data_IF_448636541761
#
_entry.id   IF_448636541761
#
_cell.length_a   1.000
_cell.length_b   1.000
_cell.length_c   1.000
_cell.angle_alpha   90.00
_cell.angle_beta   90.00
_cell.angle_gamma   90.00
#
_symmetry.space_group_name_H-M   'P 1'
#
loop_
_entity.id
_entity.type
_entity.pdbx_description
1 polymer ?
#
# COMPACT_ATOMS: atom_id res chain seq x y z
N UNK A 1 11.66 -21.06 -0.08
CA UNK A 1 12.43 -20.81 0.92
C UNK A 1 13.66 -21.39 1.34
N UNK A 2 14.83 -20.70 1.01
CA UNK A 2 16.01 -21.75 2.07
C UNK A 2 16.98 -20.78 2.76
N UNK A 3 17.68 -21.45 3.35
CA UNK A 3 18.44 -20.32 4.63
C UNK A 3 19.86 -20.26 4.03
N UNK A 4 19.83 -19.15 4.34
CA UNK A 4 21.33 -18.30 3.90
C UNK A 4 22.28 -18.15 5.03
N UNK A 5 21.81 -17.81 6.39
CA UNK A 5 22.01 -17.30 7.79
C UNK A 5 21.62 -17.91 8.56
N UNK A 6 21.85 -18.48 9.72
CA UNK A 6 21.62 -18.42 11.03
C UNK A 6 22.63 -18.45 12.08
N UNK A 7 21.71 -17.39 13.24
CA UNK A 7 22.81 -17.05 13.81
C UNK A 7 22.61 -16.84 15.40
N UNK A 8 23.00 -17.57 16.52
CA UNK A 8 22.79 -17.83 17.93
C UNK A 8 23.49 -17.04 18.94
N UNK A 9 22.47 -15.71 18.97
CA UNK A 9 23.61 -14.66 19.84
C UNK A 9 23.32 -14.55 21.18
N UNK A 10 22.17 -15.30 21.36
CA UNK A 10 21.55 -14.97 23.13
C UNK A 10 22.56 -14.06 24.01
N UNK A 11 22.56 -12.88 23.93
CA UNK A 11 23.41 -12.08 24.49
C UNK A 11 22.59 -10.60 25.05
N UNK A 12 22.84 -10.31 26.28
CA UNK A 12 22.11 -8.82 26.41
C UNK A 12 22.92 -7.58 25.51
N UNK A 13 22.22 -6.73 24.81
CA UNK A 13 22.43 -5.50 23.89
C UNK A 13 22.53 -4.65 24.82
N UNK A 14 23.47 -3.79 24.93
CA UNK A 14 23.94 -2.58 25.51
C UNK A 14 24.03 -1.55 24.50
N UNK A 15 23.03 -0.66 24.62
CA UNK A 15 22.83 0.84 23.69
C UNK A 15 23.24 0.32 22.56
N UNK A 16 24.23 -0.45 21.83
CA UNK A 16 23.83 -0.65 20.11
C UNK A 16 24.52 -1.81 19.76
N UNK A 17 24.09 -2.75 18.87
CA UNK A 17 24.65 -3.85 18.39
C UNK A 17 24.39 -3.98 16.88
N UNK A 18 25.73 -3.95 16.14
CA UNK A 18 25.38 -4.31 14.97
C UNK A 18 25.66 -5.78 14.47
N UNK A 19 24.45 -5.86 13.43
CA UNK A 19 24.63 -7.41 12.27
C UNK A 19 24.45 -7.19 11.15
N UNK A 20 26.16 -8.02 10.79
CA UNK A 20 26.28 -7.61 9.06
C UNK A 20 26.10 -8.88 8.69
N UNK A 21 25.50 -8.62 7.45
CA UNK A 21 25.39 -10.19 6.55
C UNK A 21 25.25 -9.52 5.34
N UNK A 22 25.59 -10.88 3.85
CA UNK A 22 25.70 -10.66 2.71
C UNK A 22 24.55 -11.26 1.74
N UNK A 23 24.10 -10.87 1.09
CA UNK A 23 22.83 -11.87 0.35
C UNK A 23 24.01 -11.88 -1.37
N UNK A 24 23.69 -12.76 -2.08
CA UNK A 24 24.22 -13.27 -3.34
C UNK A 24 23.72 -12.54 -4.52
N UNK A 25 22.45 -12.55 -4.37
CA UNK A 25 21.32 -12.20 -5.63
C UNK A 25 20.64 -10.94 -5.55
N UNK A 26 19.84 -10.50 -6.03
CA UNK A 26 18.66 -9.25 -6.26
C UNK A 26 17.44 -10.48 -5.85
N UNK A 27 16.76 -10.64 -4.96
CA UNK A 27 15.57 -11.32 -4.59
C UNK A 27 14.72 -10.27 -3.43
N UNK A 28 13.77 -11.87 -3.24
CA UNK A 28 12.52 -11.26 -1.87
C UNK A 28 13.88 -12.13 -0.74
N UNK A 29 13.77 -11.36 0.41
CA UNK A 29 14.41 -12.34 1.68
C UNK A 29 13.24 -12.51 2.81
N UNK A 30 13.56 -13.19 3.36
CA UNK A 30 12.71 -13.36 5.19
C UNK A 30 13.82 -13.33 6.40
N UNK A 31 13.87 -12.25 7.24
CA UNK A 31 14.87 -12.00 8.03
C UNK A 31 14.22 -12.39 9.40
N UNK A 32 14.17 -13.29 10.38
CA UNK A 32 13.65 -14.00 11.42
C UNK A 32 14.85 -12.54 12.79
N UNK A 33 13.96 -12.39 13.70
CA UNK A 33 15.24 -11.77 14.76
C UNK A 33 14.10 -11.95 16.02
N UNK A 34 14.57 -13.09 16.54
CA UNK A 34 13.75 -13.31 18.03
C UNK A 34 14.97 -12.70 18.88
N UNK A 35 14.01 -11.88 19.90
CA UNK A 35 14.62 -11.14 21.13
C UNK A 35 13.69 -11.43 22.57
N UNK A 36 13.92 -10.89 23.73
CA UNK A 36 13.26 -11.18 24.76
C UNK A 36 13.64 -9.71 25.61
N UNK A 37 12.93 -8.66 26.42
CA UNK A 37 12.78 -8.09 27.31
C UNK A 37 11.81 -7.76 28.40
N UNK A 38 12.43 -7.95 29.42
CA UNK A 38 12.35 -7.50 30.61
C UNK A 38 11.54 -6.40 31.08
N UNK A 39 10.12 -6.49 31.97
CA UNK A 39 9.21 -5.91 32.59
C UNK A 39 10.15 -4.96 33.52
N UNK A 40 9.67 -4.00 33.75
CA UNK A 40 10.20 -2.93 34.97
C UNK A 40 9.99 -3.67 36.21
N UNK A 41 8.68 -4.29 36.32
CA UNK A 41 8.39 -5.60 37.58
C UNK A 41 9.88 -6.76 37.95
N UNK A 42 10.14 -7.25 36.95
CA UNK A 42 11.28 -8.39 36.68
C UNK A 42 12.48 -7.41 36.50
N UNK A 43 12.82 -6.51 36.71
CA UNK A 43 14.28 -5.19 36.87
C UNK A 43 14.47 -5.17 38.35
N UNK A 44 15.16 -5.75 39.28
CA UNK A 44 14.90 -5.78 40.69
C UNK A 44 15.91 -4.48 41.09
N UNK A 45 17.36 -4.19 39.99
CA UNK A 45 18.00 -3.46 40.44
C UNK A 45 18.01 -1.96 39.90
N UNK A 46 17.25 -1.96 38.88
CA UNK A 46 16.87 -0.45 38.18
C UNK A 46 14.89 -0.25 38.78
N UNK A 47 14.95 -0.29 39.63
CA UNK A 47 13.30 -0.18 39.35
C UNK A 47 12.96 0.94 38.76
N UNK A 48 12.16 0.83 37.88
CA UNK A 48 11.03 1.96 37.30
C UNK A 48 11.67 2.04 35.66
N UNK A 49 12.12 1.15 35.06
CA UNK A 49 12.70 1.11 33.88
C UNK A 49 12.19 -0.22 33.43
N UNK A 50 11.73 -0.63 32.03
CA UNK A 50 11.87 -1.77 31.46
C UNK A 50 13.40 -1.77 30.56
N UNK A 51 13.42 -3.37 30.16
CA UNK A 51 13.85 -3.27 28.85
C UNK A 51 12.81 -3.33 27.58
N UNK A 52 13.89 -2.55 26.52
CA UNK A 52 13.53 -2.25 25.23
C UNK A 52 14.45 -2.04 24.28
N UNK A 53 13.92 -3.22 22.94
CA UNK A 53 14.79 -3.22 22.15
C UNK A 53 14.32 -2.44 20.68
N UNK A 54 14.65 -1.84 19.82
CA UNK A 54 14.27 -1.65 18.36
C UNK A 54 15.42 -2.25 16.97
N UNK A 55 15.21 -2.47 15.83
CA UNK A 55 16.32 -2.59 14.91
C UNK A 55 15.67 -1.86 13.61
N UNK A 56 16.46 -1.25 13.25
CA UNK A 56 16.60 -1.11 11.54
C UNK A 56 17.60 -1.83 10.56
N UNK A 57 17.11 -2.10 9.64
CA UNK A 57 17.34 -2.73 8.55
C UNK A 57 17.74 -1.65 7.68
N UNK A 58 19.21 -2.18 6.95
CA UNK A 58 19.75 -0.84 6.20
C UNK A 58 19.43 0.53 6.68
N UNK A 59 19.19 1.02 7.95
CA UNK A 59 19.16 2.38 8.37
C UNK A 59 17.07 2.77 8.16
N UNK A 60 16.86 1.90 7.67
CA UNK A 60 15.38 1.68 7.59
C UNK A 60 15.05 1.44 8.95
N UNK A 61 13.83 2.11 9.71
CA UNK A 61 13.29 2.52 10.92
C UNK A 61 12.09 2.19 10.74
N UNK A 62 11.44 1.08 11.68
CA UNK A 62 10.04 1.08 12.48
C UNK A 62 8.82 1.95 13.50
N UNK A 63 8.93 2.73 13.30
CA UNK A 63 8.36 3.79 14.29
C UNK A 63 6.53 3.10 14.33
N UNK A 64 6.08 3.33 15.25
CA UNK A 64 4.48 2.85 15.55
C UNK A 64 3.92 3.47 14.44
N UNK A 65 2.69 2.76 14.49
CA UNK A 65 1.66 3.49 13.06
C UNK A 65 0.92 4.47 13.76
N UNK A 66 0.78 4.36 14.82
CA UNK A 66 -0.19 5.52 15.62
C UNK A 66 0.38 5.93 16.94
N UNK A 67 -0.55 6.94 17.31
CA UNK A 67 0.04 7.83 18.43
C UNK A 67 1.21 8.71 19.10
N UNK A 68 1.66 8.35 20.13
CA UNK A 68 3.20 8.55 20.64
C UNK A 68 3.93 8.19 19.74
N UNK A 69 4.83 8.88 18.62
CA UNK A 69 5.70 8.97 17.67
C UNK A 69 7.34 8.02 18.97
N UNK A 70 7.45 6.86 18.53
CA UNK A 70 8.85 6.21 19.77
C UNK A 70 8.93 5.11 19.00
N UNK A 71 10.38 4.74 18.62
CA UNK A 71 11.08 3.40 18.14
C UNK A 71 10.86 2.44 19.12
N UNK A 72 10.79 2.31 20.77
CA UNK A 72 10.66 1.40 21.47
C UNK A 72 9.83 0.70 22.05
N UNK A 73 8.42 1.57 21.23
CA UNK A 73 6.74 1.61 21.37
C UNK A 73 6.31 1.23 19.96
N UNK A 74 7.00 0.92 19.18
CA UNK A 74 6.52 0.26 17.60
C UNK A 74 6.05 -1.22 17.52
N UNK A 75 5.25 -1.51 16.33
CA UNK A 75 4.81 -2.96 16.20
C UNK A 75 5.62 -3.83 16.09
N UNK A 76 7.31 -3.66 16.36
CA UNK A 76 8.54 -4.55 15.91
C UNK A 76 9.25 -4.13 17.05
N UNK A 77 9.19 -3.57 17.86
CA UNK A 77 9.93 -2.95 19.47
C UNK A 77 9.72 -4.49 19.84
N UNK A 78 10.83 -4.90 20.90
CA UNK A 78 10.95 -5.89 22.09
C UNK A 78 10.34 -4.88 23.37
N UNK A 79 9.20 -4.33 23.53
CA UNK A 79 9.20 -3.98 24.54
C UNK A 79 8.78 -4.38 26.08
N UNK A 80 9.75 -4.33 27.19
CA UNK A 80 9.56 -5.10 28.16
C UNK A 80 8.36 -5.50 28.81
N UNK A 81 7.46 -4.07 29.16
CA UNK A 81 6.22 -4.22 29.84
C UNK A 81 5.28 -4.83 28.54
N UNK A 82 5.22 -4.90 28.40
CA UNK A 82 4.52 -5.35 26.78
C UNK A 82 4.90 -7.29 26.85
N UNK A 83 6.29 -7.69 27.01
CA UNK A 83 6.85 -8.84 27.12
C UNK A 83 6.77 -10.06 27.84
N UNK A 84 6.98 -9.35 29.14
CA UNK A 84 7.18 -9.71 30.43
C UNK A 84 8.58 -10.64 30.21
N UNK A 85 9.45 -10.73 29.73
CA UNK A 85 10.67 -11.79 29.98
C UNK A 85 10.65 -12.85 28.67
N UNK A 86 9.10 -12.62 28.52
CA UNK A 86 8.67 -13.74 27.20
C UNK A 86 9.74 -13.21 25.22
N UNK A 87 10.00 -14.78 24.75
CA UNK A 87 10.54 -14.23 23.68
C UNK A 87 9.11 -13.84 22.02
N UNK A 88 9.60 -12.72 21.28
CA UNK A 88 8.87 -12.23 20.41
C UNK A 88 9.81 -12.70 19.23
N UNK A 89 9.42 -12.50 18.23
CA UNK A 89 9.84 -13.36 16.70
C UNK A 89 9.06 -12.31 15.93
N UNK A 90 10.47 -11.31 15.26
CA UNK A 90 10.18 -10.29 13.93
C UNK A 90 10.00 -10.90 12.96
N UNK A 91 9.49 -11.06 12.17
CA UNK A 91 9.77 -11.39 10.80
C UNK A 91 9.57 -10.25 9.55
N UNK A 92 10.50 -9.57 8.80
CA UNK A 92 11.13 -9.20 7.80
C UNK A 92 11.08 -9.33 6.26
N UNK A 93 9.96 -8.81 5.67
CA UNK A 93 9.92 -9.76 4.38
C UNK A 93 10.13 -8.11 3.43
N UNK A 94 11.14 -8.51 2.46
CA UNK A 94 12.06 -7.15 2.34
C UNK A 94 12.67 -7.87 0.92
N UNK A 95 12.86 -7.21 -0.34
CA UNK A 95 13.65 -7.42 -1.31
C UNK A 95 15.20 -6.35 -1.01
N UNK A 96 16.26 -7.35 -0.74
CA UNK A 96 17.48 -7.31 -1.03
C UNK A 96 18.20 -7.24 -2.74
N UNK A 97 19.55 -6.39 -2.57
CA UNK A 97 19.77 -6.41 -3.70
C UNK A 97 21.06 -7.09 -3.63
N UNK A 98 21.63 -7.23 -4.35
CA UNK A 98 23.38 -8.32 -4.10
C UNK A 98 24.47 -7.43 -3.42
N UNK A 99 24.90 -7.87 -1.95
CA UNK A 99 25.84 -7.25 -1.61
C UNK A 99 25.67 -7.16 0.10
N UNK A 100 26.36 -6.48 0.55
CA UNK A 100 26.82 -5.98 2.32
C UNK A 100 25.36 -5.44 2.84
N UNK A 101 24.41 -5.81 3.94
CA UNK A 101 23.33 -5.31 4.40
C UNK A 101 24.00 -5.63 6.00
N UNK A 102 23.18 -4.50 6.72
CA UNK A 102 23.17 -4.54 8.29
C UNK A 102 21.56 -4.35 8.91
N UNK A 103 21.62 -5.42 10.17
CA UNK A 103 20.47 -4.94 10.94
C UNK A 103 21.53 -4.35 12.48
N UNK A 104 20.99 -3.05 12.36
CA UNK A 104 20.94 -2.12 13.69
C UNK A 104 20.00 -2.30 15.16
N UNK A 105 20.76 -2.58 16.08
CA UNK A 105 19.98 -2.78 17.09
C UNK A 105 20.14 -1.78 17.78
N UNK A 106 18.94 -0.94 18.78
CA UNK A 106 19.02 -0.25 19.86
C UNK A 106 18.60 -0.72 20.68
N UNK A 107 19.05 -0.28 22.24
CA UNK A 107 18.73 -0.65 23.46
C UNK A 107 18.41 0.16 24.78
N UNK A 108 17.45 -0.12 25.45
CA UNK A 108 17.07 0.58 27.01
C UNK A 108 17.23 -0.52 27.75
N UNK A 109 18.35 -0.33 28.58
CA UNK A 109 18.53 -1.48 29.48
C UNK A 109 19.36 -2.73 28.93
N UNK A 110 18.70 -3.70 29.68
CA UNK A 110 19.36 -5.33 29.35
C UNK A 110 18.68 -5.99 28.38
N UNK A 111 18.23 -5.68 27.10
CA UNK A 111 17.19 -6.78 26.50
C UNK A 111 18.31 -7.33 25.60
N UNK A 112 17.78 -9.18 25.50
CA UNK A 112 18.32 -10.39 25.09
C UNK A 112 18.03 -10.53 23.61
N UNK A 113 19.34 -10.69 22.47
CA UNK A 113 19.17 -10.71 21.64
C UNK A 113 19.39 -12.43 21.35
N UNK A 114 18.41 -13.38 20.76
CA UNK A 114 18.48 -14.71 20.93
C UNK A 114 18.98 -14.78 19.68
N UNK A 115 18.73 -14.89 18.23
CA UNK A 115 19.06 -14.93 17.33
C UNK A 115 18.22 -14.22 16.02
N UNK A 116 19.12 -14.94 15.19
CA UNK A 116 18.96 -13.79 13.51
C UNK A 116 18.70 -15.05 12.85
N UNK A 117 17.80 -15.71 11.86
CA UNK A 117 18.01 -16.05 11.09
C UNK A 117 17.65 -15.44 9.54
N UNK A 118 18.19 -15.99 8.39
CA UNK A 118 18.04 -15.02 6.90
C UNK A 118 18.03 -15.99 6.13
N UNK A 119 16.62 -15.74 5.21
CA UNK A 119 16.49 -17.18 3.81
C UNK A 119 16.34 -16.50 2.96
N UNK A 120 16.28 -16.91 1.63
CA UNK A 120 16.11 -16.50 0.62
C UNK A 120 14.70 -17.36 0.12
N UNK A 121 14.11 -16.35 -0.54
CA UNK A 121 12.51 -16.39 -1.53
C UNK A 121 12.58 -16.46 -2.61
N UNK A 122 12.09 -17.81 -3.37
CA UNK A 122 12.18 -17.87 -4.76
C UNK A 122 10.58 -17.25 -5.34
N UNK A 123 9.83 -17.69 -4.39
CA UNK A 123 7.94 -17.40 -5.09
C UNK A 123 7.62 -15.74 -4.34
N UNK A 124 6.47 -16.33 -5.13
CA UNK A 124 5.68 -14.69 -4.55
C UNK A 124 4.75 -15.11 -3.93
N UNK A 125 4.82 -15.95 -2.96
CA UNK A 125 4.06 -16.99 -2.23
C UNK A 125 4.95 -17.04 -1.27
N UNK A 126 4.66 -16.65 -0.02
CA UNK A 126 5.06 -17.14 1.17
C UNK A 126 4.51 -18.20 1.65
N UNK A 127 5.21 -19.24 2.44
CA UNK A 127 4.65 -20.28 2.98
C UNK A 127 5.43 -20.46 3.92
N UNK A 128 5.20 -19.77 5.24
CA UNK A 128 6.15 -20.31 6.23
C UNK A 128 4.98 -20.70 7.60
N UNK A 129 6.31 -21.85 8.28
CA UNK A 129 6.05 -22.34 9.04
C UNK A 129 6.89 -22.31 10.26
N UNK A 130 6.39 -21.69 11.67
CA UNK A 130 7.29 -21.04 12.77
C UNK A 130 7.63 -22.37 13.63
N UNK A 131 9.24 -22.51 13.63
CA UNK A 131 10.19 -23.36 13.93
C UNK A 131 10.37 -23.60 15.56
N UNK A 132 10.73 -21.94 15.92
CA UNK A 132 11.00 -21.83 17.17
C UNK A 132 9.70 -20.82 17.35
N UNK A 133 9.82 -20.79 19.55
CA UNK A 133 8.87 -20.06 20.03
C UNK A 133 7.38 -20.54 19.66
N UNK A 134 6.94 -21.66 19.10
CA UNK A 134 5.61 -22.38 18.79
C UNK A 134 6.10 -23.74 18.89
N UNK A 135 4.99 -24.32 20.32
CA UNK A 135 3.82 -23.15 20.77
C UNK A 135 4.78 -21.92 21.60
N UNK A 136 4.18 -20.59 21.85
CA UNK A 136 4.51 -19.56 22.34
C UNK A 136 5.00 -19.95 23.80
N UNK A 137 5.83 -19.23 24.34
CA UNK A 137 6.22 -19.44 25.92
C UNK A 137 5.02 -19.19 26.67
N UNK A 138 4.71 -19.72 27.91
CA UNK A 138 3.61 -19.04 28.89
C UNK A 138 3.41 -17.68 29.19
N UNK A 139 2.30 -16.79 29.09
CA UNK A 139 2.47 -15.40 29.39
C UNK A 139 1.28 -14.94 28.87
N UNK A 140 0.90 -13.93 29.76
CA UNK A 140 -0.30 -13.10 29.41
C UNK A 140 -0.21 -11.92 28.60
N UNK A 141 -1.37 -11.86 27.44
CA UNK A 141 -1.60 -10.95 26.86
C UNK A 141 -0.42 -9.95 26.37
N UNK A 142 0.39 -10.53 25.28
CA UNK A 142 1.48 -10.27 24.80
C UNK A 142 1.62 -10.24 23.45
N UNK A 143 2.75 -9.12 22.58
CA UNK A 143 2.70 -9.72 21.37
C UNK A 143 3.96 -11.02 21.24
N UNK A 144 3.64 -11.66 20.29
CA UNK A 144 4.50 -12.82 19.83
C UNK A 144 5.11 -13.32 18.23
N UNK A 145 4.46 -12.50 17.65
CA UNK A 145 5.37 -12.73 15.94
C UNK A 145 4.44 -11.49 15.13
N UNK A 146 5.48 -10.70 14.85
CA UNK A 146 5.30 -9.62 13.92
C UNK A 146 6.08 -9.59 12.92
N UNK A 147 4.96 -9.65 11.28
CA UNK A 147 5.55 -10.08 10.24
C UNK A 147 5.12 -8.37 9.71
N UNK A 148 6.72 -7.81 9.21
CA UNK A 148 6.78 -6.46 8.23
C UNK A 148 7.11 -6.89 6.70
N UNK A 149 6.43 -6.43 6.31
CA UNK A 149 6.37 -6.30 4.45
C UNK A 149 6.63 -4.77 3.93
N UNK A 150 7.75 -4.78 3.69
CA UNK A 150 8.66 -3.62 3.60
C UNK A 150 8.94 -3.16 1.79
N UNK A 151 7.94 -2.42 0.81
CA UNK A 151 7.71 -1.57 0.03
C UNK A 151 6.83 -3.73 -0.95
N UNK A 152 5.94 -3.93 -0.08
CA UNK A 152 5.84 -5.92 -0.96
C UNK A 152 3.91 -5.00 -0.78
N UNK A 153 3.41 -5.79 -1.77
CA UNK A 153 1.78 -5.77 -1.35
C UNK A 153 1.44 -7.01 -0.68
N UNK A 154 -0.08 -7.04 -0.43
CA UNK A 154 -0.12 -8.31 0.19
C UNK A 154 -2.08 -8.42 -0.06
N UNK A 155 -2.13 -9.24 -1.40
CA UNK A 155 -3.66 -9.60 -1.40
C UNK A 155 -4.59 -10.86 -1.00
N UNK A 156 -3.24 -11.54 -0.46
CA UNK A 156 -4.33 -12.28 0.42
C UNK A 156 -3.68 -12.86 1.83
N UNK A 157 -3.95 -13.24 2.56
CA UNK A 157 -3.35 -14.10 4.25
C UNK A 157 -3.61 -15.12 4.24
N UNK A 158 -3.93 -15.78 4.78
CA UNK A 158 -4.49 -17.10 4.98
C UNK A 158 -3.11 -17.96 6.70
N UNK A 159 -4.01 -17.91 7.83
CA UNK A 159 -2.83 -18.27 8.85
C UNK A 159 -4.23 -19.42 9.70
N UNK A 160 -3.15 -20.61 9.79
CA UNK A 160 -3.73 -21.45 10.40
C UNK A 160 -2.78 -21.84 12.42
N UNK A 161 -3.85 -22.10 12.81
CA UNK A 161 -3.24 -22.26 14.53
C UNK A 161 -4.32 -23.02 14.99
N UNK A 162 -3.20 -23.68 16.40
CA UNK A 162 -4.48 -24.09 17.20
C UNK A 162 -4.29 -23.57 18.51
N UNK A 163 -5.11 -23.59 18.93
CA UNK A 163 -5.54 -23.21 20.55
C UNK A 163 -6.61 -24.18 21.09
N UNK A 164 -6.05 -24.20 22.83
CA UNK A 164 -6.30 -25.31 24.06
C UNK A 164 -7.27 -24.88 24.70
N UNK A 165 -8.12 -25.44 25.33
CA UNK A 165 -8.75 -24.94 26.73
C UNK A 165 -7.61 -25.48 27.55
N UNK A 166 -7.41 -24.43 28.35
CA UNK A 166 -6.38 -24.87 29.91
C UNK A 166 -7.21 -25.39 30.68
N UNK A 167 -8.14 -24.35 31.23
CA UNK A 167 -9.23 -24.38 32.37
C UNK A 167 -10.62 -24.37 31.84
N UNK A 168 -11.79 -24.73 32.81
CA UNK A 168 -13.07 -23.69 33.08
C UNK A 168 -13.31 -22.56 32.07
N UNK A 169 -12.51 -21.68 32.39
CA UNK A 169 -12.26 -20.51 32.29
C UNK A 169 -11.11 -19.95 31.60
N UNK A 170 -10.58 -20.51 30.80
CA UNK A 170 -9.00 -19.64 30.55
C UNK A 170 -8.47 -20.97 29.63
N UNK A 171 -7.84 -20.50 28.03
CA UNK A 171 -7.31 -21.42 27.18
C UNK A 171 -6.16 -20.46 26.56
N UNK A 172 -5.92 -21.10 25.39
CA UNK A 172 -4.73 -20.51 24.73
C UNK A 172 -5.73 -18.99 23.66
N UNK A 173 -5.44 -18.04 23.59
CA UNK A 173 -5.83 -17.41 22.65
C UNK A 173 -4.44 -16.66 22.07
N UNK A 174 -5.27 -16.31 20.39
CA UNK A 174 -4.26 -15.41 19.38
C UNK A 174 -5.29 -14.48 19.29
N UNK A 175 -5.15 -13.38 18.87
CA UNK A 175 -4.92 -11.92 18.57
C UNK A 175 -4.69 -11.48 16.90
N UNK A 176 -5.21 -10.72 15.97
CA UNK A 176 -4.51 -10.83 15.08
C UNK A 176 -5.46 -9.14 14.26
N UNK A 177 -4.28 -8.47 14.32
CA UNK A 177 -3.63 -7.34 13.76
C UNK A 177 -3.14 -7.28 12.67
N UNK A 178 -3.91 -6.09 11.69
CA UNK A 178 -3.34 -6.15 10.36
C UNK A 178 -4.00 -4.29 10.17
N UNK A 179 -2.56 -4.10 10.30
CA UNK A 179 -2.12 -2.53 9.77
C UNK A 179 -2.84 -1.91 11.30
N UNK A 180 -2.85 -2.63 12.62
CA UNK A 180 -3.48 -1.72 13.71
C UNK A 180 -5.27 -2.07 13.39
N UNK A 181 -5.62 -2.82 12.64
CA UNK A 181 -7.00 -3.03 12.91
C UNK A 181 -7.05 -4.31 13.41
N UNK A 182 -7.85 -4.58 14.40
CA UNK A 182 -8.04 -5.96 15.28
C UNK A 182 -9.05 -7.17 14.29
N UNK A 183 -8.83 -7.99 13.58
CA UNK A 183 -9.52 -8.57 13.41
C UNK A 183 -10.55 -9.77 14.05
N UNK A 184 -11.75 -9.55 14.35
CA UNK A 184 -12.31 -9.97 15.32
C UNK A 184 -13.46 -11.52 14.81
N UNK A 185 -13.10 -12.12 15.97
CA UNK A 185 -13.61 -13.61 16.12
C UNK A 185 -14.96 -13.43 15.64
N UNK A 186 -15.60 -14.47 14.58
CA UNK A 186 -17.05 -14.21 14.45
C UNK A 186 -18.34 -14.73 15.49
N UNK A 187 -17.60 -15.15 16.67
CA UNK A 187 -18.15 -15.23 17.90
C UNK A 187 -18.20 -13.84 18.71
N UNK A 188 -19.37 -13.32 19.06
CA UNK A 188 -19.29 -12.41 19.67
C UNK A 188 -19.62 -12.52 21.21
N UNK A 189 -18.00 -12.00 21.62
CA UNK A 189 -17.83 -12.61 23.42
C UNK A 189 -17.31 -11.18 23.75
N UNK A 190 -17.07 -10.89 25.35
CA UNK A 190 -16.15 -9.99 25.61
C UNK A 190 -14.60 -10.27 25.16
N UNK A 191 -14.43 -11.34 24.45
CA UNK A 191 -13.49 -11.35 24.12
C UNK A 191 -13.03 -11.74 22.27
N UNK A 192 -13.87 -11.08 21.83
CA UNK A 192 -14.20 -11.12 20.03
C UNK A 192 -12.75 -10.31 19.52
N UNK A 193 -11.73 -9.68 20.43
CA UNK A 193 -10.88 -8.65 19.62
C UNK A 193 -9.71 -10.41 19.59
N UNK A 194 -9.73 -11.54 20.14
CA UNK A 194 -8.99 -12.88 20.08
C UNK A 194 -9.56 -13.75 18.87
N UNK A 195 -9.09 -13.99 17.85
CA UNK A 195 -9.64 -14.45 16.74
C UNK A 195 -9.56 -16.35 17.17
N UNK A 196 -8.59 -16.53 17.18
CA UNK A 196 -8.59 -18.22 17.74
C UNK A 196 -8.50 -17.59 19.32
N UNK A 197 -9.94 -18.70 19.99
CA UNK A 197 -10.01 -19.13 21.36
C UNK A 197 -10.15 -20.48 21.58
N UNK A 198 -8.96 -20.81 22.34
CA UNK A 198 -8.82 -22.13 22.88
C UNK A 198 -10.15 -22.74 23.91
N UNK A 199 -10.80 -21.98 24.69
CA UNK A 199 -11.89 -22.53 24.90
C UNK A 199 -13.22 -22.89 23.87
N UNK A 200 -13.09 -22.52 22.92
CA UNK A 200 -14.12 -22.91 22.03
C UNK A 200 -13.89 -23.76 20.57
N UNK A 201 -12.02 -23.67 20.48
CA UNK A 201 -11.93 -24.95 19.41
C UNK A 201 -10.69 -26.02 20.26
N UNK A 202 -10.64 -25.81 21.01
CA UNK A 202 -10.01 -26.88 22.11
C UNK A 202 -9.27 -27.73 21.22
N UNK A 203 -7.60 -27.61 20.56
CA UNK A 203 -6.56 -27.76 20.11
C UNK A 203 -7.43 -28.63 18.49
N UNK A 204 -8.31 -27.95 18.33
CA UNK A 204 -8.46 -28.26 16.62
C UNK A 204 -7.97 -26.84 15.91
N UNK A 205 -7.41 -27.01 14.74
CA UNK A 205 -6.95 -26.30 14.15
C UNK A 205 -7.80 -25.56 13.48
N UNK A 206 -7.81 -24.32 13.44
CA UNK A 206 -8.60 -22.95 12.53
C UNK A 206 -7.84 -22.05 11.77
N UNK A 207 -7.90 -21.88 10.88
CA UNK A 207 -7.90 -21.02 9.97
C UNK A 207 -8.55 -19.63 9.48
N UNK A 208 -7.72 -18.39 9.98
CA UNK A 208 -8.54 -17.11 9.18
C UNK A 208 -7.61 -17.47 7.41
N UNK A 209 -8.74 -16.90 6.81
CA UNK A 209 -8.56 -16.13 5.33
C UNK A 209 -9.39 -15.17 4.94
N UNK A 210 -8.18 -14.26 4.37
CA UNK A 210 -8.97 -13.04 4.18
C UNK A 210 -8.23 -12.67 2.64
N UNK A 211 -8.87 -12.16 1.71
CA UNK A 211 -7.94 -11.00 0.35
C UNK A 211 -8.25 -9.90 0.91
N UNK A 212 -6.92 -9.24 0.63
CA UNK A 212 -6.66 -7.46 1.32
C UNK A 212 -6.15 -7.16 -0.45
N UNK A 213 -6.38 -5.74 0.18
CA UNK A 213 -5.37 -4.93 -0.95
C UNK A 213 -4.88 -4.15 -0.15
N UNK A 214 -3.68 -4.39 -0.26
CA UNK A 214 -2.47 -3.88 1.10
C UNK A 214 -1.83 -3.22 -0.49
N UNK A 215 -1.29 -2.07 -0.93
CA UNK A 215 -0.06 -1.72 -2.05
C UNK A 215 1.34 -1.83 -1.49
N UNK A 216 1.81 -1.52 -2.52
CA UNK A 216 3.29 -1.01 -2.14
C UNK A 216 3.63 -0.38 -0.56
N UNK A 217 4.30 -0.52 0.14
CA UNK A 217 4.20 0.09 1.00
C UNK A 217 4.74 -0.76 2.23
N UNK A 218 4.21 -0.34 4.03
CA UNK A 218 4.97 -0.37 4.69
C UNK A 218 3.81 -0.53 5.85
N UNK A 219 3.66 -2.53 5.92
CA UNK A 219 2.69 -3.14 6.41
C UNK A 219 3.14 -3.73 7.62
N UNK A 220 1.95 -4.14 8.30
CA UNK A 220 2.35 -5.12 9.72
C UNK A 220 1.41 -6.09 9.81
N UNK A 221 1.75 -7.07 10.76
CA UNK A 221 0.55 -8.20 10.68
C UNK A 221 1.55 -8.60 11.79
N UNK A 222 0.37 -8.24 13.05
CA UNK A 222 0.81 -8.85 14.58
C UNK A 222 -0.02 -9.93 14.95
N UNK A 223 0.62 -10.99 15.38
CA UNK A 223 -0.14 -12.27 16.08
C UNK A 223 0.06 -11.68 17.69
N UNK A 224 -0.82 -11.49 18.65
CA UNK A 224 -0.53 -11.60 19.94
C UNK A 224 -1.00 -12.85 21.00
N UNK A 225 -0.33 -13.34 21.88
CA UNK A 225 -0.84 -14.54 22.53
C UNK A 225 -0.92 -14.30 24.24
N UNK A 226 -2.31 -15.32 24.28
CA UNK A 226 -2.08 -15.33 25.82
C UNK A 226 -2.47 -16.70 26.04
N UNK A 227 -1.37 -16.88 26.91
CA UNK A 227 -1.08 -18.20 27.23
C UNK A 227 -0.38 -18.74 26.29
N UNK A 228 0.41 -20.14 25.70
CA UNK A 228 0.84 -20.66 25.17
C UNK A 228 -0.08 -21.42 23.79
N UNK A 229 -0.79 -20.62 22.64
CA UNK A 229 -0.99 -21.15 21.33
C UNK A 229 0.11 -21.51 20.32
N UNK A 230 -0.26 -22.07 19.36
CA UNK A 230 0.64 -22.41 17.77
C UNK A 230 0.10 -22.00 17.16
N UNK A 231 1.16 -22.17 16.28
CA UNK A 231 0.66 -21.63 14.82
C UNK A 231 1.22 -23.01 13.67
N UNK A 232 0.12 -23.70 13.21
CA UNK A 232 0.57 -24.81 11.98
C UNK A 232 1.22 -23.75 10.92
N UNK A 233 0.81 -22.73 10.49
CA UNK A 233 1.29 -22.25 9.11
C UNK A 233 1.01 -21.07 8.35
N UNK A 234 1.54 -20.34 7.97
CA UNK A 234 1.19 -18.78 7.45
C UNK A 234 1.59 -18.46 6.17
N UNK A 235 0.83 -18.38 5.56
CA UNK A 235 0.46 -18.20 4.22
C UNK A 235 0.29 -16.72 3.51
N UNK A 236 1.48 -16.13 2.68
CA UNK A 236 0.96 -14.39 2.61
C UNK A 236 1.26 -14.70 0.73
N UNK A 237 0.29 -14.38 0.04
CA UNK A 237 0.37 -13.64 -1.19
C UNK A 237 0.49 -12.33 -1.76
N UNK A 238 2.02 -12.33 -2.08
CA UNK A 238 2.58 -10.88 -2.18
C UNK A 238 2.45 -10.11 -3.76
N UNK A 239 1.79 -11.42 -4.44
CA UNK A 239 1.03 -10.65 -5.39
C UNK A 239 -0.19 -10.12 -5.27
N UNK A 240 -0.31 -8.98 -5.93
CA UNK A 240 -1.89 -8.22 -5.67
C UNK A 240 -2.70 -8.99 -6.98
N UNK A 241 -3.76 -9.57 -7.24
CA UNK A 241 -4.46 -10.34 -7.57
C UNK A 241 -4.50 -8.91 -9.09
N UNK A 242 -4.61 -9.49 -10.52
CA UNK A 242 -4.10 -8.71 -11.45
C UNK A 242 -5.63 -8.05 -11.90
N UNK A 243 -6.74 -7.59 -10.54
CA UNK A 243 -7.28 -6.91 -10.92
C UNK A 243 -6.88 -4.77 -11.33
N UNK A 244 -6.68 -5.17 -12.31
CA UNK A 244 -6.17 -3.45 -12.74
C UNK A 244 -6.68 -2.56 -11.82
N UNK A 245 -6.03 -1.64 -10.71
CA UNK A 245 -6.87 -0.90 -10.10
C UNK A 245 -7.51 0.42 -11.46
N UNK A 246 -8.68 0.33 -11.43
CA UNK A 246 -9.07 1.54 -12.63
C UNK A 246 -9.37 2.50 -11.63
N UNK A 247 -8.73 3.93 -12.08
CA UNK A 247 -9.24 4.65 -10.95
C UNK A 247 -10.65 5.29 -11.23
N UNK A 248 -11.12 6.12 -10.00
CA UNK A 248 -12.65 6.61 -9.95
C UNK A 248 -12.40 7.83 -9.69
N UNK A 249 -13.46 8.66 -9.57
CA UNK A 249 -13.50 10.28 -9.06
C UNK A 249 -13.13 10.51 -7.83
N UNK A 250 -13.29 9.57 -7.00
CA UNK A 250 -13.29 9.38 -5.92
C UNK A 250 -11.66 8.85 -5.47
N UNK A 251 -11.23 8.36 -6.02
CA UNK A 251 -9.68 7.92 -6.47
C UNK A 251 -9.25 7.67 -7.40
N UNK A 252 -8.67 9.08 -7.68
CA UNK A 252 -8.40 9.40 -9.26
C UNK A 252 -6.63 9.07 -9.18
N UNK A 253 -5.96 8.63 -8.10
CA UNK A 253 -4.71 8.72 -8.56
C UNK A 253 -4.00 7.53 -9.64
N UNK A 254 -3.18 8.41 -10.66
CA UNK A 254 -2.92 7.85 -11.39
C UNK A 254 -2.10 5.96 -11.53
N UNK A 255 -2.24 5.31 -11.75
CA UNK A 255 -1.63 3.53 -11.80
C UNK A 255 -0.26 3.35 -12.64
N UNK A 256 0.00 4.15 -13.32
CA UNK A 256 1.24 3.75 -14.19
C UNK A 256 1.29 4.12 -15.89
N UNK A 257 -0.32 3.32 -15.82
CA UNK A 257 -0.55 3.61 -16.93
C UNK A 257 -2.26 4.52 -17.35
N UNK A 258 -2.30 5.42 -18.59
CA UNK A 258 -3.59 5.71 -18.50
C UNK A 258 -4.89 4.86 -19.45
N UNK A 259 -4.03 3.79 -20.03
CA UNK A 259 -5.05 2.68 -20.71
C UNK A 259 -5.49 1.94 -19.44
N UNK A 260 -5.28 2.14 -18.05
CA UNK A 260 -6.37 1.70 -17.14
C UNK A 260 -7.50 2.44 -16.67
N UNK A 261 -7.56 4.01 -17.16
CA UNK A 261 -8.69 4.40 -16.71
C UNK A 261 -9.36 4.27 -17.32
N UNK A 262 -11.27 4.57 -16.80
CA UNK A 262 -12.03 4.34 -17.85
C UNK A 262 -12.25 5.26 -18.89
N UNK A 263 -13.00 5.55 -19.57
CA UNK A 263 -13.19 6.51 -20.68
C UNK A 263 -13.88 7.76 -20.34
N UNK A 264 -14.53 7.56 -19.21
CA UNK A 264 -14.95 9.01 -18.37
C UNK A 264 -14.19 9.76 -17.46
N UNK A 265 -12.76 8.96 -17.12
CA UNK A 265 -11.76 9.46 -15.66
C UNK A 265 -11.09 9.85 -17.38
N UNK A 266 -10.62 9.08 -18.54
CA UNK A 266 -9.86 10.14 -19.01
C UNK A 266 -10.11 11.36 -19.86
N UNK A 267 -11.16 11.22 -20.33
CA UNK A 267 -12.27 12.61 -20.36
C UNK A 267 -11.76 13.30 -19.36
N UNK A 268 -12.09 13.39 -18.03
CA UNK A 268 -12.23 14.12 -16.67
C UNK A 268 -11.00 14.40 -16.89
N UNK A 269 -9.70 13.26 -16.73
CA UNK A 269 -7.96 14.36 -16.91
C UNK A 269 -7.69 15.16 -18.13
N UNK A 270 -8.52 15.00 -19.12
CA UNK A 270 -8.40 15.46 -20.60
C UNK A 270 -8.83 17.50 -20.08
N UNK A 271 -10.40 17.11 -19.34
CA UNK A 271 -10.76 18.20 -19.34
C UNK A 271 -10.31 19.28 -18.03
N UNK A 272 -9.41 18.26 -17.19
CA UNK A 272 -8.53 18.83 -16.23
C UNK A 272 -7.30 19.60 -16.44
N UNK A 273 -7.04 18.78 -16.91
CA UNK A 273 -5.60 19.30 -18.09
C UNK A 273 -5.62 20.88 -18.72
N UNK A 274 -6.16 20.27 -19.72
CA UNK A 274 -6.96 21.70 -20.83
C UNK A 274 -7.74 22.59 -20.42
N UNK A 275 -8.70 22.47 -19.11
CA UNK A 275 -9.77 23.76 -19.04
C UNK A 275 -10.23 23.17 -17.83
N UNK A 276 -9.36 22.89 -16.67
CA UNK A 276 -9.45 22.91 -15.01
C UNK A 276 -10.58 24.46 -14.56
N UNK A 277 -10.00 25.67 -15.29
CA UNK A 277 -10.43 26.88 -14.70
C UNK A 277 -11.46 27.70 -15.22
N UNK A 278 -11.74 26.40 -16.99
CA UNK A 278 -12.33 27.29 -17.78
C UNK A 278 -13.69 27.19 -17.66
N UNK A 279 -14.99 27.91 -18.42
CA UNK A 279 -16.81 27.55 -18.14
C UNK A 279 -16.76 26.33 -18.62
N UNK A 280 -18.02 25.86 -17.76
CA UNK A 280 -18.18 24.84 -18.08
C UNK A 280 -18.50 24.56 -19.42
N UNK A 281 -18.98 25.22 -20.60
CA UNK A 281 -18.88 25.43 -21.73
C UNK A 281 -17.94 24.78 -22.90
N UNK A 282 -17.06 25.61 -22.61
CA UNK A 282 -15.94 25.33 -22.48
C UNK A 282 -15.73 23.84 -22.43
N UNK A 283 -15.69 23.47 -21.28
CA UNK A 283 -15.04 21.78 -21.25
C UNK A 283 -16.56 20.65 -22.05
N UNK A 284 -17.31 21.39 -21.83
CA UNK A 284 -18.61 20.28 -23.08
C UNK A 284 -17.63 20.46 -24.44
N UNK A 285 -17.47 21.76 -24.88
CA UNK A 285 -16.86 21.77 -26.21
C UNK A 285 -15.61 20.88 -26.65
N UNK A 286 -14.72 20.97 -25.52
CA UNK A 286 -13.51 20.01 -25.57
C UNK A 286 -13.87 18.91 -25.47
N UNK A 287 -14.78 18.18 -24.80
CA UNK A 287 -15.31 16.56 -24.41
C UNK A 287 -16.18 16.64 -25.86
N UNK A 288 -17.18 17.36 -26.49
CA UNK A 288 -17.73 17.23 -28.21
C UNK A 288 -16.52 16.92 -28.75
N UNK A 289 -15.79 17.64 -28.67
CA UNK A 289 -14.33 17.37 -29.78
C UNK A 289 -13.60 16.22 -30.02
N UNK A 290 -13.71 15.54 -28.66
CA UNK A 290 -13.10 13.98 -28.83
C UNK A 290 -14.24 13.38 -29.45
N UNK A 291 -15.34 13.40 -28.90
CA UNK A 291 -16.66 12.18 -29.63
C UNK A 291 -16.66 12.21 -30.67
N UNK A 292 -16.22 13.58 -31.42
CA UNK A 292 -16.37 13.93 -33.12
C UNK A 292 -15.13 13.45 -33.86
N UNK A 293 -13.70 13.45 -33.28
CA UNK A 293 -12.97 12.96 -33.70
C UNK A 293 -13.15 11.32 -33.52
N UNK A 294 -13.67 10.45 -32.48
CA UNK A 294 -13.98 9.18 -32.05
C UNK A 294 -15.30 8.82 -33.42
N UNK A 295 -15.91 9.73 -34.26
CA UNK A 295 -16.99 9.77 -34.95
C UNK A 295 -16.03 9.72 -36.76
N UNK A 296 -15.32 10.32 -36.53
CA UNK A 296 -14.33 10.89 -38.02
C UNK A 296 -13.46 9.44 -38.48
N UNK A 297 -13.21 9.36 -39.53
CA UNK A 297 -12.73 8.26 -40.21
C UNK A 297 -11.09 8.55 -40.51
N UNK A 298 -10.69 9.75 -40.15
CA UNK A 298 -9.70 10.82 -39.90
C UNK A 298 -8.37 10.14 -38.19
N UNK A 299 -9.79 9.89 -37.43
CA UNK A 299 -8.92 9.58 -36.20
C UNK A 299 -9.15 7.81 -35.77
N UNK A 300 -8.88 7.67 -34.44
CA UNK A 300 -8.79 6.50 -34.17
C UNK A 300 -10.29 6.36 -33.39
N UNK A 301 -10.70 5.34 -33.31
CA UNK A 301 -12.50 4.84 -33.22
C UNK A 301 -12.59 4.53 -32.39
N UNK A 302 -11.79 4.93 -30.50
CA UNK A 302 -12.17 4.76 -29.16
C UNK A 302 -11.52 5.92 -28.81
N UNK A 303 -12.23 6.71 -27.63
CA UNK A 303 -12.16 7.93 -26.58
C UNK A 303 -10.80 7.94 -26.08
N UNK A 304 -10.33 6.33 -25.79
CA UNK A 304 -8.84 6.02 -25.29
C UNK A 304 -7.70 6.38 -26.31
N UNK A 305 -7.95 5.78 -27.31
CA UNK A 305 -6.73 5.84 -28.47
C UNK A 305 -6.87 7.73 -28.96
N UNK A 306 -7.74 8.27 -29.12
CA UNK A 306 -8.08 9.57 -29.56
C UNK A 306 -6.97 10.52 -28.28
N UNK A 307 -7.48 10.10 -27.49
CA UNK A 307 -6.83 10.72 -26.23
C UNK A 307 -5.15 10.65 -25.96
N UNK A 308 -4.99 9.43 -26.31
CA UNK A 308 -3.34 8.67 -25.67
C UNK A 308 -2.88 8.92 -27.26
N UNK A 309 -3.37 9.62 -27.71
CA UNK A 309 -2.72 9.38 -29.48
C UNK A 309 -1.30 10.80 -29.51
N UNK A 310 -0.28 9.91 -29.70
CA UNK A 310 1.19 10.82 -29.29
C UNK A 310 1.34 12.41 -29.90
N UNK A 311 1.28 13.22 -28.21
CA UNK A 311 1.07 14.49 -28.62
C UNK A 311 0.70 15.36 -28.91
N UNK A 312 -1.25 14.41 -28.65
CA UNK A 312 -2.58 14.81 -29.21
C UNK A 312 -2.98 16.15 -27.57
N UNK A 313 -2.76 15.93 -27.13
CA UNK A 313 -3.19 16.92 -25.89
C UNK A 313 -1.61 17.13 -24.86
N UNK A 314 -1.57 18.12 -24.36
CA UNK A 314 -0.64 18.87 -23.48
C UNK A 314 -0.54 17.92 -22.36
N UNK A 315 -0.95 18.41 -22.01
CA UNK A 315 -1.23 17.52 -19.86
C UNK A 315 -0.99 16.29 -20.30
N UNK A 316 -0.68 15.19 -21.35
CA UNK A 316 -0.69 14.09 -21.34
C UNK A 316 0.91 13.94 -21.57
N UNK A 317 1.64 14.74 -21.50
CA UNK A 317 3.52 14.86 -22.05
C UNK A 317 3.80 14.56 -20.41
N UNK A 318 4.53 14.19 -20.07
CA UNK A 318 5.45 14.11 -18.78
C UNK A 318 6.41 15.43 -18.81
N UNK A 319 6.78 16.06 -20.13
CA UNK A 319 6.77 17.38 -19.83
C UNK A 319 6.35 19.05 -19.75
N UNK A 320 5.05 18.38 -19.66
CA UNK A 320 4.12 19.45 -19.55
C UNK A 320 3.66 19.99 -18.18
N UNK A 321 3.47 21.20 -17.93
CA UNK A 321 3.21 21.40 -16.24
C UNK A 321 2.12 21.16 -15.78
N UNK A 322 1.25 20.85 -16.37
CA UNK A 322 -0.24 20.17 -16.18
C UNK A 322 -0.25 18.97 -15.53
N UNK A 323 1.00 17.94 -16.43
CA UNK A 323 0.85 16.75 -16.22
C UNK A 323 1.28 16.17 -14.71
N UNK A 324 1.36 16.97 -13.58
CA UNK A 324 1.20 16.47 -12.17
C UNK A 324 0.06 16.49 -11.61
N UNK A 325 -1.07 17.72 -12.26
CA UNK A 325 -1.88 17.36 -11.94
C UNK A 325 -3.28 16.65 -12.72
N UNK A 326 -2.77 15.70 -13.95
CA UNK A 326 -4.00 14.76 -14.38
C UNK A 326 -3.26 13.34 -13.82
N UNK A 327 -1.89 13.61 -13.29
CA UNK A 327 -2.23 11.98 -12.67
C UNK A 327 -2.33 12.07 -10.97
N UNK A 328 -3.00 13.13 -10.57
CA UNK A 328 -2.84 13.09 -9.11
C UNK A 328 -3.86 14.90 -8.98
N UNK A 329 -5.93 14.61 -9.63
CA UNK A 329 -6.06 15.61 -9.92
C UNK A 329 -6.46 15.75 -8.58
N UNK A 330 -7.05 14.51 -7.16
CA UNK A 330 -7.60 15.19 -5.82
C UNK A 330 -6.09 15.61 -4.89
N UNK A 331 -4.67 15.95 -5.27
CA UNK A 331 -3.26 16.00 -4.46
C UNK A 331 -3.31 17.88 -4.11
N UNK A 332 -4.31 18.69 -5.13
CA UNK A 332 -4.40 20.17 -4.60
C UNK A 332 -6.08 19.89 -3.97
N UNK A 333 -6.42 20.60 -2.64
CA UNK A 333 -7.71 20.32 -2.25
C UNK A 333 -8.51 21.39 -2.79
N UNK A 334 -8.44 22.26 -3.10
CA UNK A 334 -8.44 23.63 -3.69
C UNK A 334 -9.07 23.31 -5.25
N UNK A 335 -8.45 22.48 -5.94
CA UNK A 335 -9.05 21.79 -6.92
C UNK A 335 -9.85 21.08 -6.71
N UNK A 336 -10.41 20.14 -5.88
CA UNK A 336 -11.17 18.94 -5.89
C UNK A 336 -12.38 19.87 -6.72
N UNK A 337 -12.95 20.86 -6.44
CA UNK A 337 -14.48 20.47 -7.55
C UNK A 337 -14.16 21.34 -8.54
N UNK A 338 -13.22 21.42 -9.34
CA UNK A 338 -12.98 20.95 -10.40
C UNK A 338 -12.89 19.96 -10.73
N UNK A 339 -12.03 19.54 -10.28
CA UNK A 339 -11.90 18.06 -10.90
C UNK A 339 -13.16 17.12 -11.01
N UNK A 340 -14.31 17.04 -10.05
CA UNK A 340 -15.38 16.16 -9.91
C UNK A 340 -16.39 17.31 -10.78
N UNK A 341 -16.33 18.94 -11.04
CA UNK A 341 -16.90 18.87 -12.17
C UNK A 341 -16.21 18.02 -13.39
N UNK A 342 -15.10 18.10 -13.80
CA UNK A 342 -14.80 18.09 -14.68
C UNK A 342 -15.26 16.34 -15.20
N UNK A 343 -14.90 15.38 -14.31
CA UNK A 343 -15.91 14.18 -14.50
C UNK A 343 -17.16 14.01 -14.76
N UNK A 344 -17.86 14.84 -13.83
CA UNK A 344 -19.62 15.18 -14.40
C UNK A 344 -19.71 15.64 -15.69
N UNK A 345 -19.00 16.10 -16.13
CA UNK A 345 -19.15 16.49 -17.84
C UNK A 345 -18.49 15.13 -18.62
N UNK A 346 -17.87 15.14 -18.22
CA UNK A 346 -17.40 13.73 -19.22
C UNK A 346 -18.19 12.44 -18.74
N UNK A 347 -18.87 11.87 -17.81
CA UNK A 347 -19.81 10.91 -17.74
C UNK A 347 -21.59 11.33 -18.09
N UNK A 348 -21.83 12.64 -17.96
CA UNK A 348 -22.97 13.26 -18.98
C UNK A 348 -23.45 12.99 -20.58
N UNK A 349 -21.61 13.65 -20.87
CA UNK A 349 -21.67 13.68 -22.39
C UNK A 349 -21.32 12.52 -22.71
N UNK A 350 -20.90 11.35 -22.12
CA UNK A 350 -20.51 10.24 -22.84
C UNK A 350 -21.43 9.47 -22.97
N UNK A 351 -22.80 9.24 -21.73
CA UNK A 351 -23.83 8.83 -21.81
C UNK A 351 -24.65 9.65 -22.33
N UNK A 352 -24.82 10.42 -23.47
CA UNK A 352 -25.74 11.19 -23.86
C UNK A 352 -26.92 12.12 -23.33
N UNK A 353 -26.73 12.24 -21.91
CA UNK A 353 -27.38 12.96 -21.57
C UNK A 353 -27.20 14.46 -21.42
N UNK A 354 -25.85 14.78 -22.25
CA UNK A 354 -25.40 15.94 -22.46
C UNK A 354 -25.38 16.04 -24.19
N UNK A 355 -26.37 16.68 -24.81
CA UNK A 355 -26.13 16.86 -26.00
C UNK A 355 -24.67 17.38 -26.62
N UNK A 356 -23.89 16.58 -27.80
CA UNK A 356 -22.57 17.15 -28.31
C UNK A 356 -23.03 18.28 -29.23
N UNK A 357 -23.04 19.48 -28.22
CA UNK A 357 -23.36 21.07 -29.07
C UNK A 357 -22.05 21.43 -30.26
N UNK A 358 -21.29 20.48 -30.47
CA UNK A 358 -20.40 20.89 -31.55
C UNK A 358 -19.91 20.04 -32.39
N UNK A 359 -19.68 20.33 -33.77
CA UNK A 359 -18.86 19.54 -34.54
C UNK A 359 -17.69 19.61 -34.74
N UNK A 360 -16.77 20.53 -33.74
CA UNK A 360 -15.64 20.77 -33.76
C UNK A 360 -14.51 19.38 -33.78
N UNK A 361 -13.78 19.37 -34.48
CA UNK A 361 -12.60 18.40 -33.88
C UNK A 361 -11.29 18.83 -33.82
N UNK A 362 -11.12 20.34 -33.95
CA UNK A 362 -9.89 21.35 -32.90
C UNK A 362 -9.66 21.99 -32.32
N UNK A 363 -9.10 22.59 -31.50
CA UNK A 363 -9.04 23.26 -30.76
C UNK A 363 -7.78 24.21 -30.32
N UNK A 364 -7.29 25.53 -29.98
CA UNK A 364 -6.60 26.11 -28.78
C UNK A 364 -6.82 26.91 -28.19
N UNK A 365 -6.32 27.13 -26.84
CA UNK A 365 -6.39 28.24 -25.64
C UNK A 365 -5.40 29.21 -26.14
N UNK A 366 -5.42 29.83 -24.91
CA UNK A 366 -4.07 31.07 -24.75
C UNK A 366 -3.10 30.61 -25.30
N UNK A 367 -2.15 31.96 -26.17
CA UNK A 367 -0.73 31.70 -26.13
C UNK A 367 -0.42 30.90 -27.84
N UNK A 368 -1.22 30.27 -28.46
CA UNK A 368 -1.40 30.16 -29.74
C UNK A 368 -1.99 31.20 -30.69
N UNK A 369 -1.31 31.39 -31.29
CA UNK A 369 -1.82 32.40 -32.56
C UNK A 369 -2.93 31.78 -33.25
N UNK A 370 -4.42 32.19 -33.03
CA UNK A 370 -5.22 31.23 -34.52
C UNK A 370 -4.76 31.74 -35.85
N UNK A 371 -4.03 32.27 -36.67
CA UNK A 371 -3.58 32.88 -37.65
C UNK A 371 -2.69 31.27 -38.27
N UNK A 372 -1.84 31.18 -36.74
CA UNK A 372 -0.39 30.04 -37.38
C UNK A 372 -1.35 28.71 -37.07
N UNK A 373 -2.59 28.49 -36.02
CA UNK A 373 -2.97 27.56 -36.14
C UNK A 373 -4.18 26.90 -37.23
N UNK A 374 -4.65 28.11 -38.20
CA UNK A 374 -5.14 27.87 -39.06
C UNK A 374 -4.71 27.43 -40.42
N UNK A 375 -3.04 28.10 -40.53
CA UNK A 375 -2.66 27.93 -41.24
C UNK A 375 -1.90 26.71 -41.56
N UNK A 376 -1.19 26.24 -40.23
CA UNK A 376 -0.43 25.01 -39.87
C UNK A 376 -0.96 23.83 -39.45
N UNK A 377 -2.35 24.14 -38.65
CA UNK A 377 -2.77 22.72 -38.05
C UNK A 377 -3.67 22.02 -38.33
N UNK A 378 -5.23 23.06 -39.11
CA UNK A 378 -5.94 23.24 -39.65
C UNK A 378 -6.29 23.49 -41.13
N UNK A 379 -5.37 23.68 -42.29
CA UNK A 379 -5.24 24.65 -43.33
C UNK A 379 -6.26 24.29 -44.20
N UNK A 380 -7.44 23.23 -44.33
CA UNK A 380 -8.40 23.22 -44.76
C UNK A 380 -10.23 23.15 -43.90
N UNK A 381 -9.39 23.62 -42.41
CA UNK A 381 -9.96 23.62 -41.12
C UNK A 381 -11.12 25.16 -41.39
N UNK A 382 -12.28 24.79 -40.81
CA UNK A 382 -13.37 25.84 -40.19
C UNK A 382 -13.51 26.41 -39.26
N UNK A 383 -12.99 27.79 -38.86
CA UNK A 383 -13.40 28.38 -37.63
C UNK A 383 -15.04 28.24 -37.16
N UNK A 384 -15.28 27.81 -35.72
CA UNK A 384 -16.42 27.43 -35.63
C UNK A 384 -16.76 28.75 -34.67
N UNK A 385 -16.06 28.48 -33.57
CA UNK A 385 -16.52 29.70 -32.35
C UNK A 385 -15.24 29.76 -31.29
N UNK A 386 -15.65 31.05 -30.66
CA UNK A 386 -14.36 31.46 -30.22
C UNK A 386 -15.49 31.15 -28.36
N UNK A 387 -14.58 30.56 -27.26
CA UNK A 387 -15.76 30.29 -25.91
C UNK A 387 -14.73 30.88 -24.55
N UNK A 388 -14.67 31.72 -24.01
CA UNK A 388 -13.53 32.28 -22.76
C UNK A 388 -12.43 32.66 -23.95
N UNK A 389 -11.31 31.76 -23.87
CA UNK A 389 -10.13 32.27 -24.10
C UNK A 389 -9.50 30.66 -25.66
N UNK A 390 -10.35 29.72 -25.63
CA UNK A 390 -10.30 28.89 -26.44
C UNK A 390 -11.31 28.80 -27.46
N UNK A 391 -10.20 28.96 -28.68
CA UNK A 391 -10.94 28.62 -30.21
C UNK A 391 -11.13 27.36 -30.42
N UNK A 392 -12.08 27.39 -31.38
CA UNK A 392 -12.30 25.89 -31.83
C UNK A 392 -12.70 25.95 -33.15
N UNK A 393 -12.35 24.72 -34.20
CA UNK A 393 -12.30 25.03 -35.24
C UNK A 393 -12.84 23.39 -35.73
N UNK A 394 -13.34 22.97 -36.69
CA UNK A 394 -13.89 21.46 -37.74
C UNK A 394 -12.90 21.79 -38.64
N UNK A 395 -11.91 20.56 -38.76
CA UNK A 395 -11.19 19.98 -40.21
C UNK A 395 -11.48 18.55 -40.30
N UNK A 396 -10.86 17.96 -41.48
CA UNK A 396 -11.22 17.02 -42.43
C UNK A 396 -10.00 16.26 -41.90
N UNK A 397 -8.87 16.15 -41.66
CA UNK A 397 -7.64 15.66 -40.83
C UNK A 397 -7.59 15.68 -39.40
#
# INVERSE_FOLDING_TARGET
MFLIKEEKINRPIKDYYEFRFDVAEDGLYLIEIAARARSWKQNIFNFFDDDDLYVKVDGISFPKLNGKNGFFNGEVAWNGNNLKNCRKTNIFIIRLAPGAHKLEFKADQDPVLEDICIYGIDQDQIEYFPKTNNPAEDGDRRQWITYVLIDKPLSSIAISAKTEKRSKNEGDDIKLILDGEIQNNEVKNSRSDWYWQGLFSDGQEKEFKKELNFPKGLHYIELWADKMPSLTRVVLNLTVPNTKRIPTVENSLWTGDFKDDSDEILVARLLFGEARSESREVKIWIAGSVLNRVNSNAWPDSIREVILQKGQYDPFKTSDSNYFRIINPLGIDLEKNSWQECYKIADKIISGEIENPTTATHFHGKGVSAKLFQKNIVPQGKFLKKIGETYFYWSPN
#
